data_IF_210404800197
#
_entry.id   IF_210404800197
#
_cell.length_a   1.000
_cell.length_b   1.000
_cell.length_c   1.000
_cell.angle_alpha   90.00
_cell.angle_beta   90.00
_cell.angle_gamma   90.00
#
_symmetry.space_group_name_H-M   'P 1'
#
loop_
_entity.id
_entity.type
_entity.pdbx_description
1 polymer ?
#
# COMPACT_ATOMS: atom_id res chain seq x y z
N UNK A 1 39.29 -3.95 15.33
CA UNK A 1 38.85 -4.43 14.00
C UNK A 1 37.26 -5.35 14.72
N UNK A 2 36.48 -5.22 14.09
CA UNK A 2 35.33 -5.53 14.64
C UNK A 2 34.76 -5.91 13.16
N UNK A 3 33.82 -7.20 12.85
CA UNK A 3 33.45 -7.70 11.65
C UNK A 3 32.03 -6.84 11.21
N UNK A 4 32.22 -5.85 10.04
CA UNK A 4 31.17 -5.32 8.74
C UNK A 4 30.80 -6.16 8.61
N UNK A 5 29.39 -6.56 9.05
CA UNK A 5 28.54 -7.17 8.37
C UNK A 5 28.14 -6.36 6.68
N UNK A 6 28.55 -7.18 5.85
CA UNK A 6 28.37 -6.33 4.52
C UNK A 6 26.88 -6.81 4.64
N UNK A 7 26.74 -5.46 3.77
CA UNK A 7 25.16 -5.41 2.86
C UNK A 7 25.37 -6.46 2.23
N UNK A 8 24.30 -8.06 2.14
CA UNK A 8 24.47 -8.84 1.29
C UNK A 8 23.68 -8.16 -0.36
N UNK A 9 24.70 -7.63 -0.73
CA UNK A 9 24.72 -7.11 -2.17
C UNK A 9 24.60 -8.73 -2.91
N UNK A 10 23.33 -8.90 -3.75
CA UNK A 10 23.59 -9.97 -4.53
C UNK A 10 24.51 -9.91 -5.53
N UNK A 11 25.46 -10.82 -5.14
CA UNK A 11 26.56 -10.57 -6.57
C UNK A 11 25.40 -11.18 -7.73
N UNK A 12 25.25 -9.77 -8.20
CA UNK A 12 24.82 -10.09 -9.91
C UNK A 12 25.27 -10.98 -10.63
N UNK A 13 24.54 -12.45 -10.54
CA UNK A 13 24.76 -13.20 -11.59
C UNK A 13 24.40 -12.64 -13.15
N UNK A 14 25.56 -12.34 -13.58
CA UNK A 14 25.07 -12.21 -15.20
C UNK A 14 23.84 -12.84 -15.83
N UNK A 15 23.23 -11.85 -15.96
CA UNK A 15 21.80 -12.58 -16.31
C UNK A 15 22.15 -12.33 -17.97
N UNK A 16 22.61 -13.67 -18.61
CA UNK A 16 22.44 -13.81 -19.79
C UNK A 16 21.04 -13.30 -20.67
N UNK A 17 20.60 -12.59 -20.98
CA UNK A 17 19.50 -11.86 -21.71
C UNK A 17 18.82 -13.20 -22.78
N UNK A 18 19.27 -14.19 -22.69
CA UNK A 18 17.97 -15.16 -23.34
C UNK A 18 16.76 -14.71 -23.34
N UNK A 19 16.52 -14.19 -24.65
CA UNK A 19 15.29 -14.19 -25.14
C UNK A 19 14.11 -14.68 -24.84
N UNK A 20 13.22 -14.05 -23.70
CA UNK A 20 11.83 -14.63 -23.38
C UNK A 20 10.95 -14.97 -24.46
N UNK A 21 10.84 -14.91 -25.84
CA UNK A 21 9.80 -14.89 -26.37
C UNK A 21 9.95 -15.93 -27.91
N UNK A 22 10.31 -16.70 -27.71
CA UNK A 22 10.14 -18.15 -28.48
C UNK A 22 9.21 -19.32 -27.53
N UNK A 23 8.22 -19.36 -26.82
CA UNK A 23 8.02 -20.41 -26.27
C UNK A 23 6.54 -20.45 -26.08
N UNK A 24 5.78 -20.01 -27.07
CA UNK A 24 4.16 -19.93 -26.71
C UNK A 24 3.83 -20.20 -28.14
N UNK A 25 4.14 -21.51 -28.96
CA UNK A 25 2.96 -21.94 -30.25
C UNK A 25 2.71 -22.96 -29.86
N UNK A 26 1.84 -23.48 -30.08
CA UNK A 26 1.12 -24.94 -30.16
C UNK A 26 0.78 -25.79 -28.72
N UNK A 27 -0.48 -25.64 -27.87
CA UNK A 27 -1.63 -26.06 -28.52
C UNK A 27 -2.97 -25.32 -28.68
N UNK A 28 -3.59 -25.00 -29.21
CA UNK A 28 -5.12 -24.48 -29.36
C UNK A 28 -6.47 -25.68 -29.66
N UNK A 29 -6.51 -25.93 -28.67
CA UNK A 29 -7.73 -27.17 -28.50
C UNK A 29 -8.41 -26.49 -28.83
N UNK A 30 -9.57 -26.48 -29.58
CA UNK A 30 -10.73 -26.30 -30.34
C UNK A 30 -11.88 -25.90 -29.01
N UNK A 31 -12.36 -24.43 -28.89
CA UNK A 31 -12.89 -24.06 -27.67
C UNK A 31 -14.53 -23.84 -28.25
N UNK A 32 -15.01 -25.07 -28.78
CA UNK A 32 -16.61 -25.45 -29.25
C UNK A 32 -17.12 -26.65 -27.97
N UNK A 33 -17.31 -25.84 -27.30
CA UNK A 33 -18.46 -26.27 -26.04
C UNK A 33 -18.49 -25.73 -24.85
N UNK A 34 -18.71 -24.50 -24.39
CA UNK A 34 -18.96 -24.76 -22.84
C UNK A 34 -20.76 -24.10 -23.40
N UNK A 35 -21.34 -24.28 -22.69
CA UNK A 35 -22.74 -24.22 -22.49
C UNK A 35 -23.43 -22.96 -22.25
N UNK A 36 -22.21 -22.08 -21.33
CA UNK A 36 -22.64 -20.83 -20.86
C UNK A 36 -22.53 -19.55 -21.46
N UNK A 37 -22.90 -19.15 -22.91
CA UNK A 37 -22.74 -18.25 -23.26
C UNK A 37 -24.53 -18.00 -23.17
N UNK A 38 -25.23 -17.49 -22.38
CA UNK A 38 -26.67 -17.13 -23.08
C UNK A 38 -26.12 -15.85 -23.08
N UNK A 39 -27.08 -15.21 -24.13
CA UNK A 39 -27.51 -14.27 -25.07
C UNK A 39 -27.61 -12.72 -24.27
N UNK A 40 -26.82 -12.06 -23.35
CA UNK A 40 -27.05 -10.72 -22.99
C UNK A 40 -27.14 -9.98 -24.14
N UNK A 41 -28.11 -9.80 -24.71
CA UNK A 41 -28.23 -8.57 -25.85
C UNK A 41 -28.08 -7.48 -24.27
N UNK A 42 -27.03 -6.97 -24.70
CA UNK A 42 -26.32 -5.66 -24.51
C UNK A 42 -27.80 -4.33 -24.84
N UNK A 43 -28.85 -4.70 -23.83
CA UNK A 43 -29.44 -3.00 -23.64
C UNK A 43 -28.30 -2.28 -23.16
N UNK A 44 -28.01 -1.49 -23.96
CA UNK A 44 -26.97 -0.51 -23.55
C UNK A 44 -28.31 0.64 -22.88
N UNK A 45 -28.11 0.61 -22.05
CA UNK A 45 -29.25 1.31 -21.05
C UNK A 45 -28.65 2.80 -21.11
N UNK A 46 -28.83 3.99 -21.83
CA UNK A 46 -28.83 4.81 -21.93
C UNK A 46 -27.90 5.48 -20.68
N UNK A 47 -26.78 5.53 -21.01
CA UNK A 47 -25.68 5.73 -19.87
C UNK A 47 -26.32 7.40 -19.27
N UNK A 48 -26.33 6.94 -17.85
CA UNK A 48 -27.50 8.03 -16.80
C UNK A 48 -25.74 9.16 -16.31
N UNK A 49 -26.55 10.14 -17.00
CA UNK A 49 -25.74 11.75 -16.10
C UNK A 49 -26.21 11.92 -14.82
N UNK A 50 -25.85 11.06 -13.22
CA UNK A 50 -26.04 10.97 -12.07
C UNK A 50 -25.18 11.87 -11.48
N UNK A 51 -25.67 12.94 -10.58
CA UNK A 51 -25.04 13.42 -9.78
C UNK A 51 -24.84 12.68 -8.30
N UNK A 52 -23.59 12.26 -8.04
CA UNK A 52 -23.24 11.66 -7.00
C UNK A 52 -22.53 12.81 -5.68
N UNK A 53 -22.71 12.36 -4.38
CA UNK A 53 -22.44 12.94 -3.84
C UNK A 53 -20.94 12.34 -2.81
N UNK A 54 -20.04 12.55 -1.91
CA UNK A 54 -19.11 12.24 -1.56
C UNK A 54 -19.23 11.04 -0.39
N UNK A 55 -19.32 9.68 -0.37
CA UNK A 55 -19.53 8.58 0.70
C UNK A 55 -19.20 9.35 2.20
N UNK A 56 -20.36 8.98 2.69
CA UNK A 56 -19.98 9.18 4.00
C UNK A 56 -20.13 7.62 4.67
N UNK A 57 -20.49 6.96 4.52
CA UNK A 57 -20.93 5.25 4.44
C UNK A 57 -19.94 4.28 3.57
N UNK A 58 -19.26 3.41 4.33
CA UNK A 58 -19.12 2.03 3.24
C UNK A 58 -20.03 1.59 2.52
N UNK A 59 -21.82 1.61 2.98
CA UNK A 59 -22.14 1.37 1.73
C UNK A 59 -22.84 1.94 0.82
N UNK A 60 -22.48 3.43 0.79
CA UNK A 60 -22.60 4.97 -0.11
C UNK A 60 -21.20 4.33 -0.88
N UNK A 61 -19.94 3.98 -0.41
CA UNK A 61 -18.56 3.78 -1.28
C UNK A 61 -19.14 2.59 -2.32
N UNK A 62 -19.50 1.80 -1.49
CA UNK A 62 -19.59 0.33 -2.38
C UNK A 62 -20.40 0.74 -3.98
N UNK A 63 -21.85 1.58 -3.36
CA UNK A 63 -22.59 2.48 -4.32
C UNK A 63 -21.52 2.74 -5.77
N UNK A 64 -20.94 4.15 -5.03
CA UNK A 64 -19.91 5.27 -5.92
C UNK A 64 -18.90 4.07 -6.54
N UNK A 65 -18.35 2.97 -6.33
CA UNK A 65 -17.83 2.09 -7.11
C UNK A 65 -18.14 1.03 -7.61
N UNK A 66 -19.79 0.84 -8.02
CA UNK A 66 -20.00 0.08 -8.68
C UNK A 66 -20.77 0.91 -9.85
N UNK A 67 -20.89 2.15 -9.37
CA UNK A 67 -21.57 3.44 -10.44
C UNK A 67 -20.46 3.65 -11.33
N UNK A 68 -19.16 3.29 -10.80
CA UNK A 68 -18.05 4.04 -11.64
C UNK A 68 -17.42 2.89 -12.65
N UNK A 69 -17.58 0.98 -11.63
CA UNK A 69 -17.27 0.23 -12.96
C UNK A 69 -18.01 0.07 -13.78
N UNK A 70 -19.35 0.10 -13.58
CA UNK A 70 -20.81 0.40 -14.81
C UNK A 70 -20.49 1.38 -15.99
N UNK A 71 -19.59 3.01 -15.22
CA UNK A 71 -19.51 3.98 -16.42
C UNK A 71 -18.25 3.27 -17.05
N UNK A 72 -17.48 3.05 -16.33
CA UNK A 72 -15.54 2.59 -16.85
C UNK A 72 -16.62 1.26 -18.24
N UNK A 73 -17.10 0.50 -18.26
CA UNK A 73 -17.27 -0.41 -18.91
C UNK A 73 -18.34 -0.31 -20.07
N UNK A 74 -19.34 1.15 -19.60
CA UNK A 74 -20.17 1.90 -21.06
C UNK A 74 -18.79 2.97 -21.76
N UNK A 75 -18.00 2.98 -21.27
CA UNK A 75 -16.72 3.53 -21.51
C UNK A 75 -15.70 2.52 -22.50
N UNK A 76 -15.69 1.25 -22.50
CA UNK A 76 -15.47 0.21 -23.19
C UNK A 76 -14.16 -0.16 -22.74
N UNK A 77 -14.03 -0.12 -21.19
CA UNK A 77 -12.66 -0.21 -19.77
C UNK A 77 -13.71 -1.77 -19.03
N UNK A 78 -13.69 -2.69 -20.03
CA UNK A 78 -14.15 -4.22 -19.50
C UNK A 78 -12.86 -4.98 -19.11
N UNK A 79 -12.01 -4.96 -18.95
CA UNK A 79 -11.18 -5.42 -18.27
C UNK A 79 -10.70 -4.95 -16.67
N UNK A 80 -11.02 -5.69 -15.52
CA UNK A 80 -11.00 -5.33 -14.21
C UNK A 80 -9.39 -4.89 -14.38
N UNK A 81 -8.35 -5.58 -14.61
CA UNK A 81 -6.99 -4.67 -14.05
C UNK A 81 -6.95 -3.51 -14.20
N UNK A 82 -7.45 -3.13 -15.68
CA UNK A 82 -7.34 -1.47 -16.24
C UNK A 82 -8.79 -0.86 -15.41
N UNK A 83 -9.44 -1.20 -15.25
CA UNK A 83 -10.40 -0.89 -14.06
C UNK A 83 -9.97 -0.29 -13.02
N UNK A 84 -9.00 -0.87 -11.83
CA UNK A 84 -8.13 -0.98 -11.05
C UNK A 84 -7.38 0.05 -10.62
N UNK A 85 -6.84 -0.07 -12.67
CA UNK A 85 -5.81 0.79 -12.79
C UNK A 85 -5.96 2.38 -13.05
N UNK A 86 -7.10 2.37 -13.86
CA UNK A 86 -7.44 3.57 -13.71
C UNK A 86 -8.40 4.29 -12.82
N UNK A 87 -8.64 3.55 -11.40
CA UNK A 87 -9.28 3.89 -10.60
C UNK A 87 -8.32 4.53 -9.18
N UNK A 88 -7.00 3.50 -9.52
CA UNK A 88 -5.97 4.17 -8.80
C UNK A 88 -5.83 5.92 -9.35
N UNK A 89 -5.80 5.88 -10.25
CA UNK A 89 -5.37 7.27 -10.62
C UNK A 89 -6.10 8.41 -10.36
N UNK A 90 -7.10 7.73 -9.86
CA UNK A 90 -7.60 9.00 -8.68
C UNK A 90 -7.15 9.22 -7.55
N UNK A 91 -6.00 8.46 -7.17
CA UNK A 91 -5.78 8.54 -5.92
C UNK A 91 -3.82 8.96 -5.83
N UNK A 92 -3.37 7.69 -6.78
CA UNK A 92 -1.81 7.84 -6.99
C UNK A 92 -1.03 7.82 -8.23
N UNK A 93 -0.16 8.16 -8.97
CA UNK A 93 0.71 7.79 -9.84
C UNK A 93 -0.08 8.72 -10.94
N UNK A 94 -0.46 9.58 -10.92
CA UNK A 94 -0.70 10.82 -11.91
C UNK A 94 -0.37 12.14 -11.95
N UNK A 95 -0.51 12.82 -12.32
CA UNK A 95 0.08 14.68 -12.03
C UNK A 95 -1.98 15.23 -11.68
N UNK A 96 -2.62 14.41 -11.51
CA UNK A 96 -4.24 15.21 -11.46
C UNK A 96 -4.35 14.24 -9.89
N UNK A 97 -3.87 13.15 -10.25
CA UNK A 97 -3.46 12.65 -8.44
C UNK A 97 -4.15 12.94 -7.01
N UNK A 98 -4.79 12.36 -6.36
CA UNK A 98 -5.07 13.11 -4.68
C UNK A 98 -3.69 13.68 -4.33
N UNK A 99 -2.61 12.66 -4.30
CA UNK A 99 -1.71 12.27 -3.92
C UNK A 99 -0.54 13.62 -4.50
N UNK A 100 -0.51 13.40 -5.69
CA UNK A 100 0.04 14.40 -6.50
C UNK A 100 -0.37 16.06 -6.11
N UNK A 101 -1.68 16.27 -6.48
CA UNK A 101 -2.23 17.65 -5.64
C UNK A 101 -2.05 18.11 -3.93
N UNK A 102 -1.56 17.01 -3.22
CA UNK A 102 -0.83 17.42 -1.96
C UNK A 102 0.44 17.94 -1.83
N UNK A 103 1.42 16.70 -2.88
CA UNK A 103 2.88 17.11 -2.21
C UNK A 103 3.28 17.57 -3.17
N UNK A 104 2.86 17.68 -4.77
CA UNK A 104 3.43 18.12 -5.96
C UNK A 104 4.79 17.29 -6.44
N UNK A 105 4.72 16.15 -6.43
CA UNK A 105 6.28 15.83 -6.10
C UNK A 105 6.19 14.48 -7.37
N UNK A 106 7.09 14.58 -8.50
CA UNK A 106 7.29 13.70 -9.20
C UNK A 106 8.05 12.62 -9.37
N UNK A 107 9.15 12.98 -8.09
CA UNK A 107 9.90 11.75 -7.67
C UNK A 107 8.93 10.59 -6.98
N UNK A 108 7.96 11.63 -6.08
CA UNK A 108 6.94 10.86 -5.24
C UNK A 108 5.90 9.44 -6.49
N UNK A 109 5.53 10.31 -7.73
CA UNK A 109 4.80 10.23 -8.72
C UNK A 109 5.46 8.57 -9.38
N UNK A 110 6.50 8.72 -9.22
CA UNK A 110 7.70 7.50 -10.06
C UNK A 110 7.53 6.43 -9.03
N UNK A 111 7.66 6.99 -8.16
CA UNK A 111 7.92 6.07 -6.90
C UNK A 111 6.87 4.96 -7.03
N UNK A 112 5.24 5.51 -7.08
CA UNK A 112 4.55 4.55 -7.18
C UNK A 112 4.10 3.44 -8.45
N UNK A 113 5.41 4.38 -9.57
CA UNK A 113 5.26 3.17 -10.65
C UNK A 113 6.02 2.49 -10.70
N UNK A 114 7.41 2.09 -10.08
CA UNK A 114 8.23 1.05 -9.51
C UNK A 114 7.36 0.13 -8.67
N UNK A 115 6.93 0.75 -7.33
CA UNK A 115 5.76 0.13 -6.50
C UNK A 115 5.04 -1.05 -7.20
N UNK A 116 4.33 -0.16 -8.16
CA UNK A 116 3.17 -1.49 -8.71
C UNK A 116 3.70 -1.76 -10.03
N UNK A 117 4.92 -1.91 -9.59
CA UNK A 117 5.70 -3.18 -11.41
C UNK A 117 5.38 -3.01 -12.19
N UNK A 118 6.56 -1.54 -12.31
CA UNK A 118 6.47 -0.62 -13.50
C UNK A 118 5.22 -0.49 -14.15
N UNK A 119 3.94 -0.30 -13.48
CA UNK A 119 2.90 0.16 -14.20
C UNK A 119 2.49 1.89 -14.25
N UNK A 120 2.07 2.11 -15.24
CA UNK A 120 1.68 3.72 -15.42
C UNK A 120 0.11 3.41 -15.52
N UNK A 121 -0.28 4.55 -15.07
CA UNK A 121 -2.05 4.57 -14.83
C UNK A 121 -2.47 5.00 -16.75
N UNK A 122 -2.47 4.17 -17.26
CA UNK A 122 -2.82 4.04 -18.63
C UNK A 122 -4.32 4.88 -18.97
N UNK A 123 -5.52 4.99 -18.06
CA UNK A 123 -6.22 5.49 -18.56
C UNK A 123 -7.04 6.99 -17.47
N UNK A 124 -7.01 7.67 -18.25
CA UNK A 124 -7.83 9.08 -17.50
C UNK A 124 -9.42 8.84 -16.94
N UNK A 125 -9.35 8.72 -15.36
CA UNK A 125 -10.51 8.91 -14.74
C UNK A 125 -11.50 9.82 -14.76
N UNK A 126 -10.87 10.56 -15.18
CA UNK A 126 -12.13 11.99 -15.45
C UNK A 126 -12.61 12.20 -16.96
N UNK A 127 -11.79 10.68 -17.82
CA UNK A 127 -12.71 10.44 -18.71
C UNK A 127 -13.58 9.47 -18.80
N UNK A 128 -13.17 8.39 -18.21
CA UNK A 128 -14.20 7.16 -18.04
C UNK A 128 -14.33 7.25 -17.53
N UNK A 129 -14.80 8.24 -16.37
CA UNK A 129 -16.10 8.49 -15.07
C UNK A 129 -16.94 9.18 -16.06
N UNK A 130 -16.80 9.68 -16.84
CA UNK A 130 -18.04 10.76 -17.82
C UNK A 130 -19.27 10.32 -18.54
N UNK A 131 -20.18 10.43 -18.30
CA UNK A 131 -21.11 9.65 -19.64
C UNK A 131 -20.94 10.62 -21.18
N UNK A 132 -20.79 11.91 -21.01
CA UNK A 132 -20.41 12.88 -22.43
C UNK A 132 -19.55 14.22 -21.34
N UNK A 133 -19.55 14.84 -22.71
CA UNK A 133 -18.57 15.96 -22.46
C UNK A 133 -19.74 16.67 -22.00
N UNK A 134 -21.11 17.04 -22.37
CA UNK A 134 -22.19 17.83 -21.86
C UNK A 134 -22.90 17.49 -20.46
N UNK A 135 -22.49 16.23 -19.89
CA UNK A 135 -22.92 15.18 -18.49
C UNK A 135 -22.56 16.01 -17.67
N UNK A 136 -23.19 16.46 -16.36
CA UNK A 136 -23.22 17.37 -15.08
C UNK A 136 -22.94 16.26 -14.20
N UNK A 137 -22.72 15.12 -14.43
CA UNK A 137 -22.46 13.55 -13.49
C UNK A 137 -21.20 14.15 -12.87
N UNK A 138 -20.93 13.84 -11.78
CA UNK A 138 -19.71 14.05 -10.93
C UNK A 138 -18.80 12.86 -10.20
N UNK A 139 -19.23 11.74 -10.75
CA UNK A 139 -18.19 10.24 -10.50
C UNK A 139 -17.11 10.33 -10.08
N UNK A 140 -16.46 10.96 -10.86
CA UNK A 140 -14.86 11.24 -10.60
C UNK A 140 -14.20 12.21 -9.35
N UNK A 141 -15.51 13.17 -9.32
CA UNK A 141 -15.72 14.05 -7.84
C UNK A 141 -15.88 13.76 -6.32
N UNK A 142 -16.59 12.97 -6.91
CA UNK A 142 -17.65 11.89 -5.59
C UNK A 142 -16.40 11.11 -5.11
N UNK A 143 -16.12 10.21 -5.90
CA UNK A 143 -14.88 9.45 -5.47
C UNK A 143 -13.47 10.16 -4.56
N UNK A 144 -12.73 11.28 -5.75
CA UNK A 144 -12.02 11.96 -5.24
C UNK A 144 -12.18 12.46 -3.56
N UNK A 145 -13.46 12.69 -3.46
CA UNK A 145 -14.05 13.18 -1.72
C UNK A 145 -13.82 12.22 -1.10
N UNK A 146 -14.08 10.76 -1.71
CA UNK A 146 -13.93 10.51 -0.52
C UNK A 146 -12.82 8.71 -0.52
N UNK A 147 -11.69 9.44 -0.45
CA UNK A 147 -10.53 8.66 -0.13
C UNK A 147 -10.35 7.59 1.16
N UNK A 148 -11.18 8.50 2.63
CA UNK A 148 -11.16 7.42 3.54
C UNK A 148 -12.61 7.93 4.15
N UNK A 149 -13.33 6.49 4.42
CA UNK A 149 -15.13 6.40 4.76
C UNK A 149 -14.83 5.33 6.11
N UNK A 150 -15.73 5.91 6.91
CA UNK A 150 -15.66 5.89 8.46
C UNK A 150 -17.16 5.54 9.01
N UNK A 151 -18.08 4.44 8.20
CA UNK A 151 -19.06 4.28 9.25
C UNK A 151 -18.96 4.19 10.52
N UNK A 152 -18.26 3.66 11.30
CA UNK A 152 -17.82 3.20 12.74
C UNK A 152 -16.31 3.02 13.03
N UNK A 153 -15.66 2.59 13.75
CA UNK A 153 -14.38 2.02 14.24
C UNK A 153 -13.99 1.04 13.67
N UNK A 154 -15.30 -0.08 13.18
CA UNK A 154 -14.57 -1.51 12.96
C UNK A 154 -15.43 -1.44 11.83
N UNK A 155 -15.47 -0.45 11.04
CA UNK A 155 -16.31 -0.15 9.68
C UNK A 155 -15.33 0.89 9.22
N UNK A 156 -14.10 0.91 8.62
CA UNK A 156 -13.60 1.92 7.74
C UNK A 156 -12.63 2.01 6.40
N UNK A 157 -12.36 2.19 6.00
CA UNK A 157 -11.31 2.28 4.96
C UNK A 157 -10.42 3.09 4.45
N UNK A 158 -9.21 3.10 4.09
CA UNK A 158 -9.13 4.36 3.35
C UNK A 158 -9.08 3.87 1.50
N UNK A 159 -9.56 3.85 0.82
CA UNK A 159 -10.33 3.22 -0.61
C UNK A 159 -8.63 3.80 -1.60
N UNK A 160 -7.82 4.84 -1.42
CA UNK A 160 -6.40 4.83 -1.76
C UNK A 160 -5.69 4.20 -1.69
N UNK A 161 -5.48 3.09 -0.47
CA UNK A 161 -4.69 2.34 -0.16
C UNK A 161 -5.18 1.08 -0.31
N UNK A 162 -5.99 1.18 -0.63
CA UNK A 162 -6.98 -0.63 -0.90
C UNK A 162 -6.51 -0.55 -2.58
N UNK A 163 -7.09 0.56 -3.08
CA UNK A 163 -6.40 0.43 -4.81
C UNK A 163 -5.84 0.49 -5.51
N UNK A 164 -4.90 0.92 -4.53
CA UNK A 164 -2.92 1.15 -5.04
C UNK A 164 -2.77 -0.38 -4.57
N UNK A 165 -2.99 -1.46 -3.16
CA UNK A 165 -2.74 -2.17 -3.29
C UNK A 165 -3.42 -3.50 -3.92
N UNK A 166 -4.19 -3.33 -4.97
CA UNK A 166 -5.09 -4.06 -5.46
C UNK A 166 -4.28 -4.23 -7.21
N UNK A 167 -3.96 -2.78 -7.54
CA UNK A 167 -2.92 -2.45 -8.46
C UNK A 167 -1.78 -3.19 -8.71
N UNK A 168 -1.06 -3.10 -7.03
CA UNK A 168 0.57 -3.77 -6.65
C UNK A 168 0.07 -5.30 -7.04
N UNK A 169 -0.51 -5.94 -5.85
CA UNK A 169 -1.27 -7.26 -6.50
C UNK A 169 -0.77 -7.69 -7.70
N UNK A 170 -1.64 -7.28 -8.86
CA UNK A 170 -1.58 -7.74 -10.17
C UNK A 170 0.12 -8.10 -10.18
N UNK A 171 0.92 -7.22 -10.45
CA UNK A 171 2.30 -7.61 -10.32
C UNK A 171 3.53 -7.97 -9.85
N UNK A 172 3.98 -9.53 -10.22
CA UNK A 172 4.59 -10.09 -9.49
C UNK A 172 6.02 -9.78 -9.05
N UNK A 173 6.41 -8.91 -10.00
CA UNK A 173 7.61 -7.65 -9.45
C UNK A 173 7.28 -6.91 -8.27
N UNK A 174 5.94 -6.44 -7.90
CA UNK A 174 5.87 -5.76 -7.19
C UNK A 174 5.24 -6.82 -5.51
N UNK A 175 4.55 -7.59 -6.11
CA UNK A 175 4.19 -8.84 -4.65
C UNK A 175 5.49 -9.66 -4.37
N UNK A 176 6.35 -10.12 -4.93
CA UNK A 176 7.03 -10.80 -4.75
C UNK A 176 8.71 -10.45 -4.72
N UNK A 177 8.88 -9.53 -5.03
CA UNK A 177 10.65 -8.38 -5.25
C UNK A 177 10.82 -7.73 -4.07
N UNK A 178 11.67 -8.17 -2.99
CA UNK A 178 12.17 -7.18 -2.22
C UNK A 178 12.86 -6.26 -3.15
N UNK A 179 12.58 -4.91 -2.64
CA UNK A 179 13.43 -3.42 -3.14
C UNK A 179 14.10 -3.35 -2.43
N UNK A 180 15.73 -2.63 -3.03
CA UNK A 180 16.80 -3.02 -2.52
C UNK A 180 16.59 -1.89 -0.94
N UNK A 181 15.30 -1.35 -1.36
CA UNK A 181 15.34 -0.45 0.27
C UNK A 181 14.30 -1.03 1.02
N UNK A 182 14.00 -2.01 1.19
CA UNK A 182 13.26 -3.02 2.35
C UNK A 182 11.82 -2.83 1.72
N UNK A 183 10.87 -4.64 2.16
CA UNK A 183 10.04 -4.56 1.55
C UNK A 183 9.93 -5.02 0.25
N UNK A 184 8.57 -5.04 -0.39
CA UNK A 184 7.96 -5.10 -1.84
C UNK A 184 7.22 -4.33 -2.49
N UNK A 185 7.14 -3.97 -3.36
CA UNK A 185 6.46 -2.95 -3.58
C UNK A 185 4.95 -2.98 -3.91
N UNK A 186 4.35 -4.31 -3.12
CA UNK A 186 2.79 -4.11 -2.39
C UNK A 186 3.15 -3.55 -0.93
N UNK A 187 4.15 -3.94 -0.05
CA UNK A 187 3.90 -3.53 1.09
C UNK A 187 4.43 -1.95 1.12
N UNK A 188 5.09 -1.26 0.17
CA UNK A 188 5.87 0.16 0.41
C UNK A 188 4.68 1.14 -0.59
N UNK A 189 3.74 0.73 -1.20
CA UNK A 189 2.24 1.06 -1.18
C UNK A 189 1.27 0.95 -0.52
N UNK A 190 1.35 0.25 0.61
CA UNK A 190 0.16 -0.08 1.69
C UNK A 190 1.37 0.34 3.40
N UNK A 191 1.07 -0.90 4.36
CA UNK A 191 1.60 -0.66 5.24
C UNK A 191 3.22 -0.56 5.74
N UNK A 192 4.41 -0.99 5.10
CA UNK A 192 5.33 -0.34 5.08
C UNK A 192 5.78 0.91 4.64
N UNK A 193 4.93 1.35 3.66
CA UNK A 193 5.20 2.86 2.90
C UNK A 193 4.75 3.72 3.99
N UNK A 194 3.79 3.30 4.95
CA UNK A 194 3.15 4.37 6.17
C UNK A 194 4.23 4.15 7.22
N UNK A 195 4.27 2.95 7.52
CA UNK A 195 5.00 2.38 8.69
C UNK A 195 6.51 3.39 8.81
N UNK A 196 7.24 3.09 7.57
CA UNK A 196 8.19 3.45 7.18
C UNK A 196 8.29 4.89 7.08
N UNK A 197 7.66 5.25 6.46
CA UNK A 197 7.71 6.84 6.06
C UNK A 197 7.59 7.56 7.72
N UNK A 198 6.69 7.14 8.72
CA UNK A 198 6.48 7.29 10.15
C UNK A 198 7.67 7.33 11.06
N UNK A 199 8.46 6.07 10.73
CA UNK A 199 10.06 5.69 11.22
C UNK A 199 11.01 6.78 11.02
N UNK A 200 10.98 7.22 9.36
CA UNK A 200 11.44 7.88 8.82
C UNK A 200 11.51 9.47 9.83
N UNK A 201 10.61 9.74 9.39
CA UNK A 201 9.89 11.24 10.53
C UNK A 201 10.45 10.94 11.76
N UNK A 202 10.13 10.30 12.35
CA UNK A 202 10.79 9.98 13.87
C UNK A 202 11.92 10.57 14.24
N UNK A 203 12.22 9.27 13.23
CA UNK A 203 14.47 9.76 13.18
C UNK A 203 14.38 10.91 12.69
N UNK A 204 14.53 11.44 12.00
CA UNK A 204 14.15 13.25 11.45
C UNK A 204 13.98 14.11 12.81
N UNK A 205 12.92 13.88 13.49
CA UNK A 205 12.15 14.19 14.83
C UNK A 205 13.09 14.21 15.98
N UNK A 206 13.90 13.04 16.27
CA UNK A 206 14.70 12.25 17.28
C UNK A 206 16.35 13.47 16.99
N UNK A 207 16.04 14.28 16.01
CA UNK A 207 17.61 14.89 15.57
C UNK A 207 17.66 16.37 16.57
N UNK A 208 16.44 16.66 17.06
CA UNK A 208 16.06 17.65 17.76
C UNK A 208 15.72 17.36 18.91
N UNK A 209 14.74 16.72 19.30
CA UNK A 209 14.30 15.84 20.74
C UNK A 209 14.51 14.63 20.67
N UNK A 210 15.29 13.67 21.31
CA UNK A 210 15.38 12.12 20.98
C UNK A 210 14.84 11.90 22.13
N UNK A 211 13.96 12.29 22.93
CA UNK A 211 12.98 11.86 23.48
C UNK A 211 11.34 11.74 22.34
N UNK A 212 11.50 12.21 21.52
CA UNK A 212 10.44 12.29 21.08
C UNK A 212 9.78 10.42 20.88
N UNK A 213 8.50 10.69 20.91
CA UNK A 213 7.51 8.98 21.28
C UNK A 213 7.25 8.77 19.96
N UNK A 214 7.47 7.51 19.37
CA UNK A 214 6.96 6.60 18.13
C UNK A 214 5.08 6.74 18.12
N UNK A 215 4.53 6.55 19.02
CA UNK A 215 3.06 6.80 19.04
C UNK A 215 2.79 8.03 18.64
N UNK A 216 3.36 9.15 19.36
CA UNK A 216 3.18 10.61 18.52
C UNK A 216 3.22 10.78 17.48
N UNK A 217 4.30 10.53 17.07
CA UNK A 217 4.33 10.70 15.53
C UNK A 217 3.81 9.81 14.67
N UNK A 218 3.62 8.26 14.87
CA UNK A 218 3.40 7.44 13.78
C UNK A 218 1.87 6.77 13.90
N UNK A 219 1.20 7.13 15.12
CA UNK A 219 0.07 6.13 15.58
C UNK A 219 -1.27 6.93 16.02
N UNK A 220 -0.77 8.23 16.46
CA UNK A 220 -1.88 9.35 17.27
C UNK A 220 -2.40 10.27 16.43
N UNK A 221 -2.20 10.35 14.98
CA UNK A 221 -3.15 11.00 14.16
C UNK A 221 -4.25 10.35 13.75
N UNK A 222 -5.48 11.22 13.88
CA UNK A 222 -6.67 10.91 12.43
C UNK A 222 -6.05 10.32 11.59
N UNK A 223 -5.04 10.98 10.51
CA UNK A 223 -5.15 10.92 9.33
C UNK A 223 -3.60 10.92 8.56
N UNK A 224 -2.53 10.51 9.33
CA UNK A 224 -1.39 9.82 9.26
C UNK A 224 -0.64 8.45 9.71
N UNK A 225 0.49 8.42 8.88
CA UNK A 225 1.10 7.18 8.28
C UNK A 225 0.72 5.81 9.45
N UNK A 226 0.06 5.34 10.91
CA UNK A 226 -0.36 4.26 11.32
C UNK A 226 -1.31 4.68 11.70
N UNK A 227 -2.42 5.82 11.10
CA UNK A 227 -4.17 5.61 11.37
C UNK A 227 -5.26 4.89 10.92
N UNK A 228 -5.71 4.57 11.85
CA UNK A 228 -6.69 2.94 11.85
C UNK A 228 -6.98 2.98 10.45
N UNK A 229 -7.60 4.21 9.59
CA UNK A 229 -8.62 4.19 8.42
C UNK A 229 -7.41 3.46 7.28
N UNK A 230 -6.20 4.44 7.49
CA UNK A 230 -5.10 3.86 6.40
C UNK A 230 -4.83 1.92 6.69
N UNK A 231 -4.12 1.88 7.87
CA UNK A 231 -4.00 0.09 8.47
C UNK A 231 -5.45 -0.40 7.48
N UNK A 232 -6.54 0.09 7.68
CA UNK A 232 -7.54 -0.95 7.65
C UNK A 232 -7.95 -0.95 5.84
N UNK A 233 -7.44 0.15 5.25
CA UNK A 233 -7.40 0.58 3.43
C UNK A 233 -6.22 -0.57 3.13
N UNK A 234 -4.86 -0.31 4.18
CA UNK A 234 -3.59 -1.40 3.62
C UNK A 234 -4.08 -3.14 3.90
N UNK A 235 -4.67 -3.42 4.63
CA UNK A 235 -5.61 -4.36 5.06
C UNK A 235 -6.65 -5.17 3.79
N UNK A 236 -7.28 -4.03 3.44
CA UNK A 236 -8.46 -4.28 2.41
C UNK A 236 -7.69 -4.05 1.19
N UNK A 237 -6.17 -3.31 0.61
CA UNK A 237 -5.69 -4.10 -0.68
C UNK A 237 -5.06 -5.10 -0.54
N UNK A 238 -4.41 -5.67 0.25
CA UNK A 238 -4.12 -7.86 0.45
C UNK A 238 -5.69 -8.12 0.68
N UNK A 239 -6.81 -7.95 0.87
CA UNK A 239 -7.91 -9.07 1.45
C UNK A 239 -9.20 -9.21 0.20
N UNK A 240 -8.99 -8.07 -0.18
CA UNK A 240 -10.24 -7.85 -1.07
C UNK A 240 -9.68 -9.15 -2.63
N UNK A 241 -10.44 -9.77 -2.94
CA UNK A 241 -9.82 -10.39 -4.07
C UNK A 241 -8.83 -12.01 -4.05
N UNK A 242 -8.82 -11.55 -2.32
CA UNK A 242 -7.69 -13.25 -1.79
C UNK A 242 -8.33 -14.35 -2.23
N UNK A 243 -7.27 -15.23 -1.90
CA UNK A 243 -7.40 -16.59 -2.12
C UNK A 243 -8.17 -17.08 -0.48
N UNK A 244 -9.61 -17.63 -0.92
CA UNK A 244 -10.45 -17.86 0.44
C UNK A 244 -9.87 -19.23 0.61
N UNK A 245 -9.10 -20.17 -0.54
CA UNK A 245 -8.77 -21.58 0.26
C UNK A 245 -7.29 -21.44 0.89
N UNK A 246 -6.42 -20.43 0.27
CA UNK A 246 -4.89 -20.35 1.00
C UNK A 246 -4.74 -19.29 1.17
N UNK A 247 -5.15 -18.28 2.63
CA UNK A 247 -5.02 -17.29 2.53
C UNK A 247 -4.03 -16.30 2.96
N UNK A 248 -2.86 -17.13 3.01
CA UNK A 248 -1.03 -16.86 3.09
C UNK A 248 -0.93 -16.20 1.70
N UNK A 249 -1.52 -16.32 0.98
CA UNK A 249 -0.93 -16.35 -0.80
C UNK A 249 -1.67 -14.99 -1.27
N UNK A 250 -0.58 -14.10 -1.92
CA UNK A 250 -0.24 -13.19 -2.06
C UNK A 250 -1.12 -12.99 -3.68
N UNK A 251 -2.12 -13.48 -4.05
CA UNK A 251 -2.57 -13.47 -5.40
C UNK A 251 -2.62 -12.34 -6.22
N UNK A 252 -2.78 -12.45 -7.44
CA UNK A 252 -4.00 -11.56 -8.35
C UNK A 252 -5.03 -11.46 -8.05
N UNK A 253 -5.48 -10.26 -7.67
CA UNK A 253 -7.16 -9.97 -6.69
C UNK A 253 -7.56 -10.36 -8.76
N UNK A 254 -8.08 -10.42 -9.69
CA UNK A 254 -8.48 -10.28 -10.79
C UNK A 254 -8.77 -11.76 -11.23
N UNK A 255 -8.04 -12.70 -10.09
CA UNK A 255 -8.31 -14.19 -11.12
C UNK A 255 -9.28 -14.84 -9.59
N UNK A 256 -9.94 -13.63 -8.87
CA UNK A 256 -10.95 -14.04 -7.82
C UNK A 256 -12.46 -13.08 -7.78
N UNK A 257 -12.18 -11.75 -8.43
CA UNK A 257 -13.17 -11.11 -8.41
C UNK A 257 -13.55 -10.30 -9.67
N UNK A 258 -14.69 -10.29 -10.19
CA UNK A 258 -14.63 -9.79 -11.39
C UNK A 258 -15.80 -7.94 -11.22
N UNK A 259 -15.65 -8.09 -10.13
CA UNK A 259 -15.67 -6.42 -10.24
C UNK A 259 -15.38 -6.08 -8.25
N UNK A 260 -15.26 -4.86 -7.93
CA UNK A 260 -14.18 -4.09 -7.15
C UNK A 260 -14.91 -4.13 -6.44
N UNK A 261 -16.30 -3.36 -6.60
CA UNK A 261 -17.24 -3.51 -6.02
C UNK A 261 -17.96 -4.59 -4.95
N UNK A 262 -17.70 -5.92 -5.51
CA UNK A 262 -17.95 -6.99 -4.94
C UNK A 262 -17.11 -7.34 -4.27
N UNK A 263 -15.64 -7.20 -4.48
CA UNK A 263 -14.93 -7.49 -3.73
C UNK A 263 -15.08 -6.97 -2.41
N UNK A 264 -15.36 -5.53 -1.87
CA UNK A 264 -15.63 -4.64 -1.45
C UNK A 264 -16.63 -5.28 -0.66
N UNK A 265 -18.05 -5.89 -0.40
CA UNK A 265 -18.72 -6.04 0.16
C UNK A 265 -18.53 -7.22 0.23
N UNK A 266 -17.79 -8.46 -0.06
CA UNK A 266 -16.90 -9.60 0.81
C UNK A 266 -16.22 -9.05 1.89
N UNK A 267 -15.63 -7.88 1.99
CA UNK A 267 -14.26 -7.83 2.57
C UNK A 267 -14.86 -7.16 3.91
N UNK A 268 -16.03 -6.53 3.39
CA UNK A 268 -16.92 -6.14 4.66
C UNK A 268 -17.85 -7.04 5.42
N UNK A 269 -18.46 -7.92 4.59
CA UNK A 269 -18.75 -9.24 5.28
C UNK A 269 -18.47 -9.91 6.18
N UNK A 270 -17.28 -9.87 5.97
CA UNK A 270 -15.96 -10.58 7.28
C UNK A 270 -16.27 -9.50 8.14
N UNK A 271 -15.99 -10.46 9.42
CA UNK A 271 -15.60 -9.67 10.57
C UNK A 271 -14.14 -9.14 10.88
N UNK A 272 -13.94 -8.23 11.59
CA UNK A 272 -12.71 -7.68 11.65
C UNK A 272 -11.60 -8.61 12.14
N UNK A 273 -11.55 -9.42 12.74
CA UNK A 273 -10.24 -10.50 13.75
C UNK A 273 -10.14 -11.11 12.38
N UNK A 274 -11.34 -11.62 11.75
CA UNK A 274 -11.10 -12.54 10.60
C UNK A 274 -10.16 -11.85 9.27
N UNK A 275 -10.34 -10.80 8.93
CA UNK A 275 -9.69 -10.12 8.19
C UNK A 275 -8.11 -9.79 8.76
N UNK A 276 -7.75 -9.44 9.98
CA UNK A 276 -6.58 -9.32 10.60
C UNK A 276 -5.88 -10.33 10.45
N UNK A 277 -6.45 -11.39 10.68
CA UNK A 277 -6.05 -12.45 10.58
C UNK A 277 -5.58 -12.96 9.45
N UNK A 278 -6.21 -12.93 8.43
CA UNK A 278 -5.71 -12.92 6.68
C UNK A 278 -4.67 -12.08 6.56
N UNK A 279 -4.86 -11.24 6.73
CA UNK A 279 -3.71 -9.88 6.84
C UNK A 279 -2.02 -10.42 7.65
N UNK A 280 -2.37 -10.87 8.50
CA UNK A 280 -0.90 -11.21 9.42
C UNK A 280 -0.48 -12.83 9.12
N UNK A 281 -1.28 -13.27 8.55
CA UNK A 281 -0.50 -14.82 7.26
C UNK A 281 0.09 -14.46 6.17
N UNK A 282 -0.57 -13.07 5.41
CA UNK A 282 -0.09 -12.84 4.10
C UNK A 282 1.12 -12.11 4.32
N UNK A 283 1.61 -11.66 5.67
CA UNK A 283 3.07 -10.99 6.11
C UNK A 283 3.70 -11.84 6.97
N UNK A 284 3.34 -13.26 6.45
CA UNK A 284 4.40 -13.92 6.78
C UNK A 284 4.24 -14.79 8.70
N UNK A 285 2.88 -13.96 8.86
CA UNK A 285 2.54 -14.96 10.36
C UNK A 285 1.68 -16.44 10.48
N UNK A 286 2.35 -17.20 11.26
CA UNK A 286 1.67 -18.52 11.67
C UNK A 286 0.90 -18.47 12.86
N UNK A 287 -0.42 -18.17 12.82
CA UNK A 287 -1.35 -18.64 14.18
C UNK A 287 -1.58 -20.03 14.04
N UNK A 288 -1.32 -20.18 15.62
CA UNK A 288 -1.71 -21.85 16.05
C UNK A 288 -2.55 -21.28 17.78
N UNK A 289 -3.31 -21.78 17.52
CA UNK A 289 -4.10 -21.57 19.12
C UNK A 289 -4.40 -20.11 19.38
N UNK A 290 -4.75 -19.54 18.40
CA UNK A 290 -4.77 -17.88 18.71
C UNK A 290 -3.34 -17.36 18.75
N UNK A 291 -2.66 -17.99 19.27
CA UNK A 291 -0.69 -17.49 18.77
C UNK A 291 -0.17 -17.41 17.84
N UNK A 292 0.41 -16.00 17.67
CA UNK A 292 1.36 -16.22 16.88
C UNK A 292 2.55 -16.76 16.90
N UNK A 293 3.17 -17.87 16.34
CA UNK A 293 3.81 -18.85 16.95
C UNK A 293 5.60 -18.19 16.21
N UNK A 294 5.90 -17.37 15.00
CA UNK A 294 6.52 -17.36 14.28
C UNK A 294 6.80 -15.71 14.81
N UNK A 295 6.11 -14.73 15.98
CA UNK A 295 6.68 -13.59 16.03
C UNK A 295 7.63 -13.08 15.72
N UNK A 296 8.66 -14.07 16.56
CA UNK A 296 9.96 -13.18 16.24
C UNK A 296 10.48 -12.88 14.84
N UNK A 297 10.32 -13.50 13.65
CA UNK A 297 10.60 -13.65 12.71
C UNK A 297 10.51 -12.89 11.73
N UNK A 298 8.54 -12.45 12.20
CA UNK A 298 7.80 -11.59 11.63
C UNK A 298 8.58 -10.00 12.19
N UNK A 299 8.38 -10.01 13.40
CA UNK A 299 9.13 -8.91 13.85
C UNK A 299 10.22 -8.48 13.20
N UNK A 300 11.26 -9.39 12.74
CA UNK A 300 12.62 -9.09 12.59
C UNK A 300 12.68 -8.45 10.89
N UNK A 301 11.53 -9.24 10.38
CA UNK A 301 11.34 -9.21 9.08
C UNK A 301 10.57 -7.91 8.55
N UNK A 302 9.34 -7.26 9.54
CA UNK A 302 8.91 -5.91 9.47
C UNK A 302 10.19 -5.22 9.89
N UNK A 303 11.00 -4.98 10.88
CA UNK A 303 11.95 -4.40 11.25
C UNK A 303 12.84 -3.88 9.86
N UNK A 304 13.18 -5.49 9.28
CA UNK A 304 14.07 -4.76 8.07
C UNK A 304 13.50 -3.92 6.65
N UNK A 305 12.52 -4.17 7.06
CA UNK A 305 11.73 -3.66 5.87
C UNK A 305 11.48 -2.28 6.00
N UNK A 306 11.03 -1.95 7.19
CA UNK A 306 10.53 -0.75 8.07
C UNK A 306 12.03 0.39 7.89
N UNK A 307 13.30 0.03 8.31
CA UNK A 307 14.13 0.01 7.90
C UNK A 307 14.70 0.74 7.01
N UNK A 308 14.64 0.03 5.86
CA UNK A 308 15.42 0.17 4.67
C UNK A 308 14.32 1.21 3.92
N UNK A 309 12.85 1.14 4.55
CA UNK A 309 11.45 2.18 3.36
C UNK A 309 12.39 3.61 4.65
N UNK A 310 12.42 3.38 5.54
CA UNK A 310 12.73 4.91 6.61
C UNK A 310 14.35 5.49 5.97
N UNK A 311 14.96 4.96 5.42
CA UNK A 311 16.52 5.62 4.65
C UNK A 311 16.35 5.96 3.85
N UNK A 312 15.22 5.08 3.07
CA UNK A 312 14.60 5.53 1.57
C UNK A 312 13.82 6.77 1.72
N UNK A 313 13.10 7.01 2.44
CA UNK A 313 12.08 8.13 2.35
C UNK A 313 12.80 9.22 2.94
N UNK A 314 13.43 9.22 3.81
CA UNK A 314 14.43 10.27 4.26
C UNK A 314 15.45 10.91 3.62
N UNK A 315 16.00 9.98 2.37
CA UNK A 315 16.70 10.58 1.11
C UNK A 315 15.73 11.34 0.12
N UNK A 316 14.96 10.77 -0.11
CA UNK A 316 14.21 11.48 -0.97
C UNK A 316 13.39 12.74 -0.73
N UNK A 317 13.08 12.82 0.84
CA UNK A 317 13.35 14.05 1.43
C UNK A 317 13.80 14.98 1.31
N UNK A 318 15.73 14.86 0.77
CA UNK A 318 16.42 15.30 0.89
C UNK A 318 16.43 16.63 0.13
N UNK A 319 15.80 16.17 -1.61
CA UNK A 319 15.55 17.67 -2.41
C UNK A 319 14.18 18.23 -1.66
N UNK A 320 13.67 17.96 -0.73
CA UNK A 320 12.48 19.19 -0.25
C UNK A 320 13.39 20.45 0.42
N UNK A 321 13.21 21.57 -0.28
CA UNK A 321 13.76 22.47 0.26
C UNK A 321 13.00 23.02 1.69
N UNK A 322 12.11 21.79 2.16
CA UNK A 322 11.13 22.17 3.31
C UNK A 322 12.11 21.50 4.66
N UNK A 323 13.24 20.41 4.72
CA UNK A 323 13.71 19.64 5.21
C UNK A 323 15.39 20.23 5.28
N UNK A 324 16.23 20.09 6.58
CA UNK A 324 17.47 20.56 6.74
C UNK A 324 18.05 19.25 6.54
N UNK A 325 19.34 19.54 5.43
CA UNK A 325 20.03 18.62 5.34
C UNK A 325 20.67 17.98 6.05
N UNK A 326 21.17 18.92 7.26
CA UNK A 326 22.07 18.25 8.18
C UNK A 326 21.34 17.45 8.85
N UNK A 327 20.07 17.84 9.26
CA UNK A 327 19.67 17.03 10.34
C UNK A 327 19.22 15.82 10.08
N UNK A 328 18.60 15.78 8.21
CA UNK A 328 18.18 14.25 7.49
C UNK A 328 19.62 13.61 7.79
N UNK A 329 20.77 13.99 7.30
CA UNK A 329 22.32 13.54 7.51
C UNK A 329 22.44 12.37 9.01
N UNK A 330 21.81 13.49 9.67
CA UNK A 330 22.09 13.02 11.30
C UNK A 330 20.82 11.78 11.70
N UNK A 331 19.74 11.75 10.74
CA UNK A 331 19.00 10.79 11.23
C UNK A 331 19.36 9.34 11.30
N UNK A 332 20.06 9.38 9.95
CA UNK A 332 20.45 7.83 9.95
C UNK A 332 20.79 7.18 11.49
N UNK A 333 21.21 8.15 12.03
CA UNK A 333 21.82 7.74 13.46
C UNK A 333 20.48 6.99 14.58
N UNK A 334 19.26 7.32 14.38
CA UNK A 334 18.45 7.05 14.73
C UNK A 334 17.43 6.12 13.86
N UNK A 335 17.57 5.47 12.97
CA UNK A 335 16.66 5.33 12.25
C UNK A 335 16.16 3.46 11.98
N UNK A 336 17.53 2.95 13.03
CA UNK A 336 17.05 1.31 13.21
C UNK A 336 16.39 1.50 14.19
N UNK A 337 16.72 2.23 15.22
CA UNK A 337 15.79 2.13 16.84
C UNK A 337 14.53 2.51 16.44
N UNK A 338 13.99 4.14 15.46
CA UNK A 338 12.99 3.94 15.24
C UNK A 338 12.11 2.80 14.75
N UNK A 339 12.55 2.28 13.98
CA UNK A 339 12.21 1.07 12.78
C UNK A 339 11.78 -0.05 13.63
N UNK A 340 12.45 -0.44 14.92
CA UNK A 340 12.32 -1.41 15.75
C UNK A 340 11.01 -0.65 16.45
N UNK A 341 11.18 0.06 16.96
CA UNK A 341 10.11 1.04 18.11
C UNK A 341 8.70 0.81 17.00
N UNK A 342 8.51 1.04 16.11
CA UNK A 342 7.23 1.25 15.60
C UNK A 342 7.52 0.00 14.79
N UNK A 343 7.39 -1.09 14.66
CA UNK A 343 7.16 -2.62 14.31
C UNK A 343 6.77 -3.13 15.00
N UNK A 344 7.64 -2.65 16.35
CA UNK A 344 7.32 -3.28 17.38
C UNK A 344 5.69 -3.11 18.34
N UNK A 345 4.98 -1.72 17.90
CA UNK A 345 4.11 -0.97 17.91
C UNK A 345 3.36 -1.70 17.21
N UNK A 346 3.42 -1.53 15.85
CA UNK A 346 2.32 -2.29 14.64
C UNK A 346 2.23 -3.43 14.90
N UNK A 347 2.86 -4.38 14.97
CA UNK A 347 2.48 -5.96 15.22
C UNK A 347 2.02 -6.25 16.72
N UNK A 348 2.42 -5.59 17.70
CA UNK A 348 1.72 -5.45 19.22
C UNK A 348 -0.48 -5.33 18.87
N UNK A 349 0.08 -3.97 18.56
CA UNK A 349 -1.41 -3.45 17.49
C UNK A 349 -2.36 -4.72 17.09
N UNK A 350 -2.07 -4.84 15.93
CA UNK A 350 -2.34 -5.98 15.15
C UNK A 350 -2.93 -7.20 15.60
N UNK A 351 -1.80 -7.54 17.07
CA UNK A 351 -2.40 -8.42 17.85
C UNK A 351 -3.27 -8.31 18.70
N UNK A 352 -3.73 -6.64 19.29
CA UNK A 352 -4.35 -7.04 20.45
C UNK A 352 -5.68 -6.65 19.82
N UNK A 353 -6.06 -6.17 18.51
CA UNK A 353 -7.28 -6.39 17.83
C UNK A 353 -7.81 -7.84 17.42
N UNK A 354 -7.03 -9.04 17.81
CA UNK A 354 -7.41 -10.04 17.75
C UNK A 354 -7.98 -10.87 19.39
N UNK A 355 -7.25 -10.71 20.46
CA UNK A 355 -7.92 -10.43 21.38
C UNK A 355 -8.64 -9.64 22.69
N UNK A 356 -8.54 -8.33 21.83
CA UNK A 356 -9.90 -7.51 21.54
C UNK A 356 -10.65 -7.34 21.43
N UNK A 357 -11.71 -7.88 21.31
CA UNK A 357 -13.31 -7.82 20.46
C UNK A 357 -14.20 -6.75 20.43
N UNK A 358 -13.41 -5.87 21.88
CA UNK A 358 -14.41 -5.12 21.39
C UNK A 358 -13.53 -3.50 21.26
N UNK A 359 -12.36 -3.98 21.00
CA UNK A 359 -11.65 -2.58 20.72
C UNK A 359 -12.09 -1.73 19.01
N UNK A 360 -12.16 -0.96 19.91
CA UNK A 360 -12.99 -0.04 18.26
C UNK A 360 -12.39 0.43 17.76
N UNK A 361 -11.35 0.96 17.39
CA UNK A 361 -9.96 0.75 16.07
C UNK A 361 -8.96 0.12 16.38
N UNK A 362 -7.85 0.35 15.11
CA UNK A 362 -6.70 -0.11 15.75
C UNK A 362 -5.75 1.40 16.00
N UNK A 363 -5.74 0.72 17.53
CA UNK A 363 -4.78 2.09 18.49
C UNK A 363 -3.24 1.18 18.85
N UNK A 364 -2.07 2.11 19.05
CA UNK A 364 -1.07 1.94 19.90
C UNK A 364 -1.65 1.46 20.96
N UNK A 365 -1.14 0.11 21.59
CA UNK A 365 -1.48 -0.37 22.43
C UNK A 365 0.01 -0.08 23.55
N UNK A 366 0.63 0.04 22.87
CA UNK A 366 2.55 0.52 23.25
C UNK A 366 2.55 1.66 23.17
N UNK A 367 3.60 2.52 24.21
CA UNK A 367 4.58 3.53 23.81
C UNK A 367 5.47 2.99 24.57
N UNK A 368 6.94 2.47 24.28
CA UNK A 368 7.92 2.11 24.89
C UNK A 368 8.45 3.34 24.69
N UNK A 369 9.55 3.40 25.71
CA UNK A 369 10.86 4.70 25.80
C UNK A 369 11.71 4.80 24.71
N UNK A 370 11.72 5.87 24.15
CA UNK A 370 12.98 6.01 23.46
C UNK A 370 13.80 5.43 23.30
N UNK A 371 14.40 4.36 22.61
CA UNK A 371 16.10 3.79 22.76
C UNK A 371 16.76 5.11 22.54
N UNK A 372 17.47 4.99 23.48
CA UNK A 372 18.62 5.56 23.84
C UNK A 372 19.60 5.42 22.91
N UNK A 373 20.19 6.55 21.70
CA UNK A 373 20.80 6.09 21.23
C UNK A 373 22.25 7.25 21.85
N UNK A 374 23.80 7.00 21.46
CA UNK A 374 25.05 7.68 21.88
C UNK A 374 25.46 8.58 20.66
N UNK A 375 25.80 9.73 21.42
CA UNK A 375 26.39 10.43 20.31
C UNK A 375 27.31 9.63 19.22
N UNK A 376 28.14 8.83 19.67
CA UNK A 376 28.85 8.29 18.87
C UNK A 376 28.25 6.98 17.79
N UNK A 377 27.18 6.37 18.35
CA UNK A 377 26.81 5.52 17.05
C UNK A 377 25.78 6.37 16.49
N UNK A 378 25.42 8.00 16.24
CA UNK A 378 24.62 8.70 15.46
C UNK A 378 26.00 9.19 14.82
N UNK A 379 27.20 9.73 15.09
CA UNK A 379 28.05 10.01 14.24
C UNK A 379 28.94 8.85 13.62
N UNK A 380 29.08 7.54 13.87
CA UNK A 380 28.80 6.64 13.11
C UNK A 380 28.21 6.41 11.32
N UNK A 381 26.86 6.41 12.14
CA UNK A 381 26.00 6.47 11.10
C UNK A 381 25.84 7.11 10.24
N UNK A 382 25.87 8.58 10.52
CA UNK A 382 25.92 9.67 9.75
C UNK A 382 27.30 9.61 8.62
N UNK A 383 28.30 8.81 8.84
CA UNK A 383 28.76 8.99 8.08
C UNK A 383 28.78 8.32 6.79
N UNK A 384 27.99 7.80 6.93
CA UNK A 384 27.38 6.64 5.80
C UNK A 384 26.66 7.08 5.09
N UNK A 385 25.61 8.19 5.52
CA UNK A 385 24.53 8.34 5.08
C UNK A 385 24.27 9.27 3.72
N UNK A 386 25.85 9.75 4.07
CA UNK A 386 25.69 10.59 2.55
C UNK A 386 26.03 9.83 1.25
N UNK A 387 26.73 8.49 1.18
CA UNK A 387 26.81 7.26 0.49
C UNK A 387 25.72 6.46 0.17
N UNK A 388 25.07 6.39 1.41
CA UNK A 388 23.72 5.71 1.09
C UNK A 388 22.62 6.49 0.68
N UNK A 389 22.52 8.00 0.46
CA UNK A 389 21.81 8.58 -0.35
C UNK A 389 22.06 8.72 -1.16
N UNK A 390 23.40 8.82 -1.85
CA UNK A 390 23.91 9.14 -3.37
C UNK A 390 23.08 7.61 -4.12
N UNK A 391 23.71 6.72 -3.20
CA UNK A 391 22.78 5.29 -4.01
C UNK A 391 21.83 5.12 -4.23
N UNK A 392 20.95 5.56 -3.46
CA UNK A 392 19.36 5.55 -3.15
C UNK A 392 18.94 6.54 -4.29
N UNK A 393 19.59 7.56 -4.46
CA UNK A 393 19.65 9.05 -5.42
C UNK A 393 19.69 8.22 -6.93
N UNK A 394 20.72 7.34 -7.08
CA UNK A 394 21.03 6.75 -8.55
C UNK A 394 19.71 5.89 -9.28
N UNK A 395 18.79 5.69 -8.08
CA UNK A 395 17.77 4.84 -8.41
C UNK A 395 16.71 5.39 -9.19
N UNK A 396 16.92 7.00 -9.24
CA UNK A 396 15.88 7.70 -9.45
C UNK A 396 16.13 8.76 -10.13
#
# INVERSE_FOLDING_TARGET
>A
MSIIKPLGIPKIKELTLENPYSIYEEEMGDPQNNPLTGNIKSSLTACKCKTHTKANSIKELIILVKDAEAMMIQNKLTDIGDRINCLRGIYYGTTWSMDYQKEKSENRNNGFYLYTGLTNVKHDARKMLKCSDQCKGNLFQALYQSPEVIDNARKMTDFGHLIIGLDARRSYISKSTNLPYGGTGLENVTWIGDIGGGAGMLAYRRTSDPNTRAKKIVFDSMHDYGCSVNIEGDIAGYIVGYNIKKYEDIVDPTNNIDYIYVGLQKFFDKDWISRVNAFIAMIGGEIENGVLTNRKEVLDNIIDSVEGFAQFYITLRSSDKSFDKKKLVQSFGYIESCAKEVSEIFLDSLLSLRTHPNSIAFKATKDPEPTKVSASEIAEKSKNAERIMEIIKALF
#
